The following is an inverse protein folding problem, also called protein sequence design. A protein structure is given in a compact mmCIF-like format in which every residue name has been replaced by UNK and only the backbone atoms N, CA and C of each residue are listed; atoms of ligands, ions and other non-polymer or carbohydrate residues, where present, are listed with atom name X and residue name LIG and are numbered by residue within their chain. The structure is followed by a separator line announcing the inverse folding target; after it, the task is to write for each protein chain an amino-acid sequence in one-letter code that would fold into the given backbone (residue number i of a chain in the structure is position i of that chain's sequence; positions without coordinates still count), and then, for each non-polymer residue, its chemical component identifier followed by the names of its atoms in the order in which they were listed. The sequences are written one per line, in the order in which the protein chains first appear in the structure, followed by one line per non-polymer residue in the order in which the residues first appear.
data_IF_406758679911
#
_entry.id   IF_406758679911
#
_cell.length_a   1.000
_cell.length_b   1.000
_cell.length_c   1.000
_cell.angle_alpha   90.00
_cell.angle_beta   90.00
_cell.angle_gamma   90.00
#
_symmetry.space_group_name_H-M   'P 1'
#
loop_
_entity.id
_entity.type
_entity.pdbx_description
1 polymer ?
#
# COMPACT_ATOMS: atom_id res chain seq x y z
N UNK A 1 -66.12 -21.94 22.87
CA UNK A 1 -66.29 -20.68 24.03
C UNK A 1 -64.77 -21.04 24.49
N UNK A 2 -64.01 -20.19 24.67
CA UNK A 2 -63.84 -18.89 25.19
C UNK A 2 -61.78 -19.01 25.40
N UNK A 3 -61.63 -17.62 25.66
CA UNK A 3 -61.93 -16.49 25.05
C UNK A 3 -60.53 -15.66 25.00
N UNK A 4 -60.59 -14.58 24.00
CA UNK A 4 -59.37 -13.60 23.82
C UNK A 4 -58.90 -13.00 24.81
N UNK A 5 -58.06 -12.17 25.51
CA UNK A 5 -57.73 -10.98 25.96
C UNK A 5 -56.40 -10.52 25.57
N UNK A 6 -55.94 -9.53 24.71
CA UNK A 6 -55.15 -8.68 24.43
C UNK A 6 -54.74 -7.02 25.38
N UNK A 7 -53.88 -6.76 25.58
CA UNK A 7 -53.47 -4.96 25.61
C UNK A 7 -53.39 -4.20 26.78
N UNK A 8 -52.22 -3.40 27.11
CA UNK A 8 -51.96 -2.88 27.38
C UNK A 8 -50.50 -2.68 28.14
N UNK A 9 -49.58 -2.11 27.79
CA UNK A 9 -48.86 -0.89 27.31
C UNK A 9 -48.90 0.09 28.34
N UNK A 10 -47.62 -0.04 28.87
CA UNK A 10 -47.63 1.48 29.38
C UNK A 10 -45.30 2.15 28.82
N UNK A 11 -45.67 3.09 27.98
CA UNK A 11 -44.33 3.78 27.78
C UNK A 11 -43.50 4.52 28.77
N UNK A 12 -42.81 4.72 28.78
CA UNK A 12 -41.66 5.73 29.57
C UNK A 12 -40.66 6.38 28.74
N UNK A 13 -41.26 7.22 27.90
CA UNK A 13 -40.01 8.30 27.41
C UNK A 13 -39.13 8.77 28.47
N UNK A 14 -38.00 9.18 28.48
CA UNK A 14 -37.46 10.43 27.62
C UNK A 14 -35.91 10.01 27.72
N UNK A 15 -35.56 10.80 26.56
CA UNK A 15 -34.95 11.84 26.05
C UNK A 15 -34.09 12.60 27.10
N UNK A 16 -32.75 12.86 27.07
CA UNK A 16 -32.11 13.58 27.74
C UNK A 16 -31.05 13.60 26.62
N UNK A 17 -30.25 14.84 25.81
CA UNK A 17 -29.60 14.83 24.68
C UNK A 17 -28.16 15.09 25.28
N UNK A 18 -27.24 14.84 24.47
CA UNK A 18 -25.70 15.11 24.61
C UNK A 18 -25.50 16.76 24.58
N UNK A 19 -24.87 16.67 25.68
CA UNK A 19 -23.93 18.13 25.08
C UNK A 19 -23.07 18.17 26.67
N UNK A 20 -21.67 17.67 25.98
CA UNK A 20 -20.30 17.85 25.95
C UNK A 20 -19.46 18.27 25.07
N UNK A 21 -19.26 19.44 24.90
CA UNK A 21 -17.72 19.45 24.15
C UNK A 21 -16.57 18.91 24.67
N UNK A 22 -16.10 18.46 24.34
CA UNK A 22 -14.93 17.96 24.59
C UNK A 22 -14.16 18.49 23.89
N UNK A 23 -13.48 19.77 24.64
CA UNK A 23 -12.51 20.65 23.72
C UNK A 23 -11.32 19.91 23.66
N UNK A 24 -10.61 19.45 22.18
CA UNK A 24 -9.61 19.46 22.29
C UNK A 24 -8.59 20.15 22.00
N UNK A 25 -7.98 20.78 23.20
CA UNK A 25 -6.60 21.40 23.39
C UNK A 25 -5.36 20.33 22.95
N UNK A 26 -5.05 19.99 21.56
CA UNK A 26 -3.66 19.81 21.30
C UNK A 26 -3.13 21.20 20.80
N UNK A 27 -1.75 21.21 21.18
CA UNK A 27 -0.85 22.06 20.73
C UNK A 27 0.04 21.97 19.59
N UNK A 28 -0.41 22.58 18.75
CA UNK A 28 0.15 22.77 16.89
C UNK A 28 1.86 22.55 17.19
N UNK A 29 2.66 22.04 17.14
CA UNK A 29 4.09 21.99 16.82
C UNK A 29 4.23 22.95 15.45
N UNK A 30 4.99 23.94 16.02
CA UNK A 30 5.06 25.14 15.64
C UNK A 30 6.03 24.93 14.10
N UNK A 31 5.51 25.84 13.25
CA UNK A 31 6.21 25.58 11.58
C UNK A 31 7.41 26.12 11.78
N UNK A 32 8.66 25.65 12.05
CA UNK A 32 10.06 26.31 12.07
C UNK A 32 10.67 26.56 10.84
N UNK A 33 10.73 27.65 9.98
CA UNK A 33 11.13 27.73 8.76
C UNK A 33 12.70 27.68 8.55
N UNK A 34 12.93 26.72 8.02
CA UNK A 34 14.36 26.58 8.05
C UNK A 34 14.95 27.37 7.28
N UNK A 35 15.11 28.69 7.26
CA UNK A 35 16.24 29.51 6.59
C UNK A 35 17.57 28.72 6.24
N UNK A 36 17.85 28.97 5.05
CA UNK A 36 18.71 27.98 4.57
C UNK A 36 19.87 28.82 4.82
N UNK A 37 21.09 29.82 5.27
CA UNK A 37 21.69 30.34 5.41
C UNK A 37 22.91 30.19 4.63
N UNK A 38 23.30 30.70 3.71
CA UNK A 38 24.51 30.52 2.73
C UNK A 38 25.16 31.21 3.35
N UNK A 39 26.04 30.57 4.56
CA UNK A 39 27.01 31.19 4.60
C UNK A 39 28.51 31.34 3.31
N UNK A 40 29.31 32.66 3.64
CA UNK A 40 30.08 33.05 2.71
C UNK A 40 31.34 32.16 2.32
N UNK A 41 32.34 32.15 1.13
CA UNK A 41 33.61 32.78 1.06
C UNK A 41 33.67 33.57 -0.13
N UNK A 42 34.07 34.97 0.30
CA UNK A 42 34.48 35.89 -0.75
C UNK A 42 35.96 36.34 -0.11
N UNK A 43 36.82 35.55 -0.21
CA UNK A 43 37.90 36.43 -0.79
C UNK A 43 38.80 36.12 -2.05
N UNK A 44 39.03 36.67 -3.16
CA UNK A 44 40.31 37.65 -3.28
C UNK A 44 41.56 37.14 -3.29
N UNK A 45 41.98 36.75 -4.68
CA UNK A 45 43.32 37.39 -4.80
C UNK A 45 43.40 37.49 -6.99
N UNK A 46 43.16 38.92 -7.26
CA UNK A 46 43.90 38.50 -8.50
C UNK A 46 45.31 38.87 -8.54
N UNK A 47 46.02 38.20 -8.92
CA UNK A 47 47.15 38.04 -9.92
C UNK A 47 47.35 38.08 -11.65
N UNK A 48 47.74 39.25 -11.72
CA UNK A 48 48.16 39.80 -13.13
C UNK A 48 49.45 39.13 -13.97
N UNK A 49 49.18 38.23 -15.01
CA UNK A 49 50.15 38.08 -16.30
C UNK A 49 50.88 37.44 -16.10
N UNK A 50 51.48 36.90 -17.12
CA UNK A 50 50.90 37.37 -18.71
C UNK A 50 51.47 35.50 -19.47
N UNK A 51 51.07 36.33 -21.20
CA UNK A 51 51.08 35.63 -22.02
C UNK A 51 51.92 35.02 -22.54
N UNK A 52 51.46 33.54 -23.48
CA UNK A 52 51.76 32.84 -24.34
C UNK A 52 52.51 31.42 -24.52
N UNK A 53 52.85 30.24 -25.06
CA UNK A 53 51.99 30.13 -26.53
C UNK A 53 51.86 28.83 -26.54
N UNK A 54 50.55 28.14 -27.14
CA UNK A 54 50.23 26.92 -28.08
C UNK A 54 50.74 25.34 -27.47
N UNK A 55 49.90 24.53 -27.47
CA UNK A 55 50.04 23.30 -27.17
C UNK A 55 48.76 22.84 -27.65
N UNK A 56 48.13 21.36 -28.22
CA UNK A 56 47.19 21.26 -28.70
C UNK A 56 46.12 19.80 -28.50
N UNK A 57 44.72 20.13 -27.81
CA UNK A 57 43.82 18.92 -27.44
C UNK A 57 44.35 18.15 -26.46
N UNK A 58 43.46 18.67 -25.30
CA UNK A 58 42.67 17.47 -24.48
C UNK A 58 41.05 17.67 -23.81
N UNK A 59 40.54 17.07 -24.66
CA UNK A 59 38.76 17.30 -24.48
C UNK A 59 38.29 16.27 -23.36
N UNK A 60 39.18 16.89 -21.61
CA UNK A 60 38.98 16.23 -20.61
C UNK A 60 37.79 16.62 -20.12
N UNK A 61 36.54 15.74 -20.42
CA UNK A 61 35.03 15.62 -19.93
C UNK A 61 35.67 15.03 -18.77
N UNK A 62 34.32 14.85 -17.23
CA UNK A 62 34.53 14.47 -16.49
C UNK A 62 34.89 12.66 -16.09
N UNK A 63 35.77 12.72 -15.05
CA UNK A 63 36.27 11.44 -15.14
C UNK A 63 34.71 10.41 -15.41
N UNK A 64 34.41 9.51 -16.10
CA UNK A 64 33.39 8.36 -15.84
C UNK A 64 33.63 8.00 -14.98
N UNK A 65 32.50 7.90 -14.01
CA UNK A 65 32.48 7.38 -12.70
C UNK A 65 31.50 5.66 -13.14
N UNK A 66 32.72 4.70 -12.60
CA UNK A 66 32.28 3.08 -12.78
C UNK A 66 30.27 2.84 -12.50
N UNK A 67 29.93 2.65 -13.92
CA UNK A 67 28.46 2.35 -13.14
C UNK A 67 28.63 1.26 -12.21
N UNK A 68 28.01 1.58 -10.94
CA UNK A 68 27.76 0.15 -10.05
C UNK A 68 27.00 -1.06 -10.83
N UNK A 69 28.00 -1.79 -10.59
CA UNK A 69 27.59 -3.64 -11.33
C UNK A 69 25.57 -4.00 -11.11
N UNK A 70 25.36 -3.72 -11.94
CA UNK A 70 23.85 -4.30 -11.65
C UNK A 70 23.28 -5.84 -10.68
N UNK A 71 22.60 -5.80 -9.69
CA UNK A 71 22.38 -6.72 -9.01
C UNK A 71 22.01 -7.88 -9.88
N UNK A 72 22.87 -8.94 -9.64
CA UNK A 72 22.96 -10.41 -10.00
C UNK A 72 20.78 -10.52 -10.38
N UNK A 73 20.28 -10.50 -11.58
CA UNK A 73 19.44 -11.60 -12.12
C UNK A 73 18.66 -12.82 -11.57
N UNK A 74 18.41 -13.19 -10.17
CA UNK A 74 18.22 -14.21 -9.86
C UNK A 74 16.90 -15.38 -10.80
N UNK A 75 17.45 -16.40 -11.06
CA UNK A 75 16.11 -16.79 -11.94
C UNK A 75 15.00 -17.39 -11.23
N UNK A 76 13.36 -17.78 -11.65
CA UNK A 76 12.83 -18.27 -10.95
C UNK A 76 12.62 -19.56 -10.18
N UNK A 77 13.53 -20.37 -11.08
CA UNK A 77 13.95 -21.70 -10.53
C UNK A 77 14.88 -21.77 -9.39
N UNK A 78 15.43 -20.20 -9.16
CA UNK A 78 16.93 -20.21 -7.62
C UNK A 78 15.64 -19.90 -6.43
N UNK A 79 14.40 -20.08 -6.57
CA UNK A 79 13.22 -19.25 -5.50
C UNK A 79 12.33 -20.49 -4.94
N UNK A 80 12.35 -22.18 -6.06
CA UNK A 80 11.30 -23.01 -6.25
C UNK A 80 11.67 -23.77 -4.72
N UNK A 81 13.12 -24.11 -4.16
CA UNK A 81 13.11 -24.72 -2.67
C UNK A 81 12.90 -23.92 -1.59
N UNK A 82 13.07 -22.68 -1.81
CA UNK A 82 12.93 -21.55 -0.95
C UNK A 82 11.39 -20.90 -0.64
N UNK A 83 10.10 -21.11 -1.65
CA UNK A 83 9.05 -21.17 -1.87
C UNK A 83 8.10 -21.20 -0.46
N UNK A 84 8.62 -22.22 -0.33
CA UNK A 84 7.38 -22.85 0.93
C UNK A 84 8.31 -22.09 2.00
N UNK A 85 9.07 -22.35 2.59
CA UNK A 85 9.43 -21.75 3.67
C UNK A 85 9.22 -20.31 3.37
N UNK A 86 9.41 -19.32 2.56
CA UNK A 86 9.19 -17.95 2.49
C UNK A 86 7.72 -17.78 2.81
N UNK A 87 6.56 -18.48 2.06
CA UNK A 87 5.35 -18.65 2.69
C UNK A 87 5.08 -18.49 3.94
N UNK A 88 5.48 -19.78 4.85
CA UNK A 88 5.19 -20.18 5.83
C UNK A 88 5.81 -18.67 7.09
N UNK A 89 7.15 -18.59 6.41
CA UNK A 89 7.42 -17.45 7.66
C UNK A 89 6.49 -16.20 7.04
N UNK A 90 6.32 -15.91 6.10
CA UNK A 90 5.08 -14.60 5.81
C UNK A 90 3.93 -14.60 6.19
N UNK A 91 3.07 -15.74 5.63
CA UNK A 91 1.56 -15.79 6.05
C UNK A 91 1.12 -16.32 7.54
N UNK A 92 1.89 -17.70 7.96
CA UNK A 92 1.98 -18.45 8.96
C UNK A 92 2.17 -17.72 10.21
N UNK A 93 3.41 -17.56 9.93
CA UNK A 93 3.81 -16.23 11.33
C UNK A 93 4.10 -14.80 10.70
N UNK A 94 3.20 -14.44 10.00
CA UNK A 94 3.30 -13.28 9.98
C UNK A 94 4.30 -12.11 10.04
N UNK A 95 6.02 -12.88 9.53
CA UNK A 95 6.78 -12.30 10.05
C UNK A 95 6.93 -11.00 8.81
N UNK A 96 7.72 -9.90 8.91
CA UNK A 96 8.06 -8.50 8.07
C UNK A 96 8.77 -9.26 6.96
N UNK A 97 9.37 -9.37 6.01
CA UNK A 97 9.74 -9.10 4.74
C UNK A 97 11.35 -9.13 5.08
N UNK A 98 12.01 -8.14 5.92
CA UNK A 98 13.22 -8.14 5.99
C UNK A 98 13.30 -8.82 7.32
N UNK A 99 12.67 -9.90 8.22
CA UNK A 99 13.45 -10.37 9.11
C UNK A 99 12.88 -12.31 8.24
N UNK A 100 12.06 -12.18 7.39
CA UNK A 100 11.72 -13.48 6.61
C UNK A 100 13.28 -13.38 5.34
N UNK A 101 13.92 -12.52 4.98
CA UNK A 101 15.16 -12.16 4.13
C UNK A 101 16.68 -12.64 5.22
N UNK A 102 15.97 -12.15 6.24
CA UNK A 102 17.12 -12.88 7.56
C UNK A 102 17.49 -13.88 7.37
N UNK A 103 16.17 -14.83 7.49
CA UNK A 103 16.07 -15.71 7.95
C UNK A 103 16.42 -17.04 7.11
N UNK A 104 16.44 -17.06 5.95
CA UNK A 104 16.17 -17.30 4.76
C UNK A 104 17.91 -17.33 3.88
N UNK A 105 18.73 -16.08 4.48
CA UNK A 105 20.33 -15.84 4.67
C UNK A 105 21.08 -16.36 5.65
N UNK A 106 20.52 -16.90 6.43
CA UNK A 106 21.11 -17.49 8.05
C UNK A 106 20.58 -18.81 7.69
N UNK A 107 19.42 -19.47 7.26
CA UNK A 107 19.45 -20.66 6.67
C UNK A 107 19.70 -21.65 5.78
N UNK A 108 19.77 -20.52 5.06
CA UNK A 108 20.16 -21.45 3.22
C UNK A 108 21.37 -20.47 3.00
N UNK A 109 21.65 -19.37 3.06
CA UNK A 109 22.69 -18.67 2.49
C UNK A 109 22.56 -18.13 1.43
N UNK A 110 21.17 -18.07 1.46
CA UNK A 110 20.61 -17.32 -0.19
C UNK A 110 20.19 -15.53 0.14
N UNK A 111 21.15 -15.19 -0.65
CA UNK A 111 20.85 -13.52 -1.00
C UNK A 111 20.54 -13.15 -1.98
N UNK A 112 19.01 -12.08 -1.55
CA UNK A 112 18.00 -11.44 -2.47
C UNK A 112 17.89 -10.65 -1.64
N UNK A 113 17.29 -9.38 -2.49
CA UNK A 113 16.99 -7.98 -2.44
C UNK A 113 15.64 -8.20 -1.73
N UNK A 114 14.46 -7.35 -0.99
CA UNK A 114 13.83 -7.18 -0.55
C UNK A 114 12.66 -7.22 -1.71
N UNK A 115 13.17 -6.48 -2.58
CA UNK A 115 12.29 -6.02 -3.39
C UNK A 115 11.64 -7.34 -4.79
N UNK A 116 12.86 -8.47 -4.77
CA UNK A 116 12.75 -9.65 -5.42
C UNK A 116 12.07 -10.36 -4.32
N UNK A 117 11.94 -10.47 -3.00
CA UNK A 117 10.85 -11.14 -2.37
C UNK A 117 9.61 -10.64 -2.35
N UNK A 118 9.29 -9.54 -2.31
CA UNK A 118 7.70 -9.23 -2.94
C UNK A 118 7.38 -9.44 -4.27
N UNK A 119 7.92 -9.11 -4.95
CA UNK A 119 8.17 -9.41 -6.78
C UNK A 119 7.50 -11.38 -6.66
N UNK A 120 8.25 -11.96 -6.15
CA UNK A 120 7.85 -13.47 -5.80
C UNK A 120 6.85 -13.64 -5.48
N UNK A 121 6.53 -13.05 -4.13
CA UNK A 121 5.00 -13.32 -3.54
C UNK A 121 3.86 -12.69 -4.02
N UNK A 122 4.08 -11.73 -4.90
CA UNK A 122 3.29 -11.51 -5.92
C UNK A 122 2.76 -12.15 -6.66
N UNK A 123 3.99 -13.35 -7.77
CA UNK A 123 3.64 -13.83 -8.75
C UNK A 123 3.51 -15.48 -8.19
N UNK A 124 3.68 -15.39 -6.56
CA UNK A 124 2.76 -16.60 -6.13
C UNK A 124 1.41 -16.70 -5.76
N UNK A 125 0.72 -15.51 -5.79
CA UNK A 125 -0.69 -14.92 -5.51
C UNK A 125 -0.88 -14.64 -4.12
N UNK A 126 0.05 -15.01 -3.39
CA UNK A 126 0.02 -15.05 -1.67
C UNK A 126 0.18 -13.40 -1.21
N UNK A 127 0.00 -11.80 -1.98
CA UNK A 127 -0.26 -11.19 -1.86
C UNK A 127 -1.36 -10.85 -0.14
N UNK A 128 -0.90 -9.75 0.76
CA UNK A 128 -1.99 -9.75 1.81
C UNK A 128 -2.70 -8.45 1.27
N UNK A 129 -2.53 -8.02 0.12
CA UNK A 129 -3.17 -6.85 -0.70
C UNK A 129 -4.24 -7.83 -1.66
N UNK A 130 -5.49 -7.11 -1.85
CA UNK A 130 -6.73 -7.66 -3.19
C UNK A 130 -6.27 -6.64 -3.81
N UNK A 131 -5.96 -7.32 -5.29
CA UNK A 131 -5.83 -6.76 -6.37
C UNK A 131 -6.88 -6.10 -6.51
N UNK A 132 -6.58 -4.98 -7.49
CA UNK A 132 -8.06 -4.04 -8.12
C UNK A 132 -8.64 -4.76 -8.83
N UNK A 133 -8.58 -5.77 -10.08
CA UNK A 133 -9.00 -6.80 -10.87
C UNK A 133 -10.22 -7.91 -9.73
N UNK A 134 -9.83 -8.16 -8.11
CA UNK A 134 -9.97 -8.86 -7.27
C UNK A 134 -10.96 -7.99 -6.60
N UNK A 135 -11.17 -6.87 -6.36
CA UNK A 135 -11.95 -5.87 -6.13
C UNK A 135 -12.67 -5.60 -6.55
N UNK A 136 -12.48 -5.25 -8.09
CA UNK A 136 -13.82 -5.20 -9.44
C UNK A 136 -14.44 -6.09 -9.44
N UNK A 137 -14.04 -7.05 -9.14
CA UNK A 137 -15.47 -8.39 -9.59
C UNK A 137 -16.12 -8.95 -7.96
N UNK A 138 -15.29 -8.10 -6.91
CA UNK A 138 -16.62 -8.58 -5.48
C UNK A 138 -17.33 -7.38 -5.77
N UNK A 139 -17.07 -6.01 -5.91
CA UNK A 139 -18.06 -5.42 -6.36
C UNK A 139 -19.50 -5.29 -7.37
N UNK A 140 -18.81 -6.09 -8.70
CA UNK A 140 -19.78 -6.67 -9.46
C UNK A 140 -20.79 -7.36 -8.76
N UNK A 141 -19.95 -8.70 -8.05
CA UNK A 141 -20.88 -9.66 -7.41
C UNK A 141 -21.90 -8.96 -6.54
N UNK A 142 -21.38 -7.79 -5.58
CA UNK A 142 -22.13 -6.90 -4.40
C UNK A 142 -22.97 -6.39 -4.91
N UNK A 143 -22.87 -5.48 -6.23
CA UNK A 143 -24.24 -4.48 -6.68
C UNK A 143 -24.90 -6.04 -7.36
N UNK A 144 -24.90 -6.58 -7.87
CA UNK A 144 -25.21 -7.50 -8.18
C UNK A 144 -26.72 -8.32 -7.13
N UNK A 145 -25.97 -8.66 -6.16
CA UNK A 145 -26.61 -9.21 -5.29
C UNK A 145 -27.60 -8.63 -4.62
N UNK A 146 -27.22 -7.14 -4.33
CA UNK A 146 -28.04 -5.74 -3.90
C UNK A 146 -28.99 -5.30 -4.91
N UNK A 147 -28.93 -5.66 -6.07
CA UNK A 147 -29.99 -4.88 -7.43
C UNK A 147 -30.39 -6.05 -7.45
N UNK A 148 -29.91 -7.09 -7.89
CA UNK A 148 -30.94 -8.03 -8.62
C UNK A 148 -31.21 -9.28 -7.63
N UNK A 149 -31.03 -9.62 -6.43
CA UNK A 149 -31.13 -10.78 -6.19
C UNK A 149 -31.62 -9.84 -4.71
N UNK A 150 -32.64 -9.38 -4.16
CA UNK A 150 -33.13 -8.29 -2.75
C UNK A 150 -33.04 -9.69 -1.46
N UNK A 151 -33.99 -10.77 -2.20
CA UNK A 151 -34.43 -11.60 -1.13
C UNK A 151 -33.28 -12.50 -0.42
N UNK A 152 -31.86 -11.94 -1.19
CA UNK A 152 -30.86 -13.30 -0.54
C UNK A 152 -29.96 -12.32 0.32
N UNK A 153 -29.45 -12.77 1.52
CA UNK A 153 -28.67 -12.38 2.24
C UNK A 153 -27.29 -11.57 1.85
N UNK A 154 -26.37 -11.10 2.62
CA UNK A 154 -25.15 -10.41 2.41
C UNK A 154 -24.49 -10.93 1.78
N UNK A 155 -23.47 -11.17 1.34
CA UNK A 155 -21.98 -11.83 0.82
C UNK A 155 -20.83 -11.89 1.54
N UNK A 156 -20.31 -12.77 2.13
CA UNK A 156 -18.66 -12.49 2.71
C UNK A 156 -17.98 -13.09 1.86
N UNK A 157 -16.95 -11.86 1.12
CA UNK A 157 -16.29 -12.13 0.33
C UNK A 157 -14.74 -12.70 1.15
N UNK A 158 -14.18 -13.41 0.30
CA UNK A 158 -12.90 -14.16 0.53
C UNK A 158 -11.64 -14.26 -0.08
N UNK A 159 -10.44 -13.77 -0.75
CA UNK A 159 -9.63 -13.31 -1.46
C UNK A 159 -8.35 -13.91 -1.13
N UNK A 160 -7.80 -14.87 -2.10
CA UNK A 160 -6.63 -15.88 -1.49
C UNK A 160 -6.36 -16.36 0.12
N UNK A 161 -7.51 -17.16 0.69
CA UNK A 161 -7.38 -17.40 2.06
C UNK A 161 -7.75 -15.94 3.19
N UNK A 162 -7.95 -14.93 2.78
CA UNK A 162 -8.06 -13.41 3.41
C UNK A 162 -9.68 -13.15 3.24
N UNK A 163 -10.35 -13.00 4.25
CA UNK A 163 -11.26 -12.18 3.85
C UNK A 163 -11.38 -10.65 3.95
N UNK A 164 -12.72 -10.21 2.66
CA UNK A 164 -12.53 -8.39 2.49
C UNK A 164 -13.85 -8.08 3.45
N UNK A 165 -13.59 -7.25 4.03
CA UNK A 165 -14.30 -6.43 5.44
C UNK A 165 -15.26 -5.67 3.92
N UNK A 166 -16.62 -5.05 4.43
CA UNK A 166 -17.47 -4.98 3.77
C UNK A 166 -16.86 -3.20 3.22
N UNK A 167 -16.30 -2.16 4.58
CA UNK A 167 -15.87 -1.51 4.58
C UNK A 167 -14.67 -1.09 3.46
N UNK A 168 -14.29 -1.93 3.18
CA UNK A 168 -12.73 -2.29 2.72
C UNK A 168 -13.26 -2.04 1.29
N UNK A 169 -14.10 -2.68 0.32
CA UNK A 169 -14.93 -2.46 -0.67
C UNK A 169 -16.05 -0.83 -0.85
N UNK A 170 -16.33 -0.50 0.06
CA UNK A 170 -16.50 0.68 0.51
C UNK A 170 -15.74 1.88 -0.36
N UNK A 171 -14.74 1.63 0.83
CA UNK A 171 -13.61 2.98 0.60
C UNK A 171 -13.01 2.61 -0.79
N UNK A 172 -12.82 1.18 -1.19
CA UNK A 172 -12.59 1.33 -2.58
C UNK A 172 -13.33 1.68 -4.39
N UNK A 173 -14.87 1.65 -3.54
CA UNK A 173 -15.66 2.09 -4.37
C UNK A 173 -15.71 3.69 -4.90
N UNK A 174 -15.48 4.57 -3.52
CA UNK A 174 -15.22 5.69 -3.44
C UNK A 174 -14.38 6.01 -3.81
N UNK A 175 -13.34 5.24 -3.90
CA UNK A 175 -11.77 6.32 -4.76
C UNK A 175 -11.90 5.83 -6.04
N UNK A 176 -12.73 4.66 -6.28
CA UNK A 176 -12.44 4.37 -8.28
C UNK A 176 -14.11 5.30 -8.33
N UNK A 177 -14.87 6.31 -7.62
CA UNK A 177 -15.91 6.65 -8.18
C UNK A 177 -17.20 5.50 -8.76
N UNK A 178 -17.35 4.62 -8.12
CA UNK A 178 -18.17 3.41 -8.19
C UNK A 178 -19.91 4.03 -7.66
N UNK A 179 -20.19 4.12 -8.16
CA UNK A 179 -21.81 4.30 -7.33
C UNK A 179 -22.12 2.91 -7.09
N UNK A 180 -22.52 2.80 -5.87
CA UNK A 180 -23.35 1.62 -5.47
C UNK A 180 -24.72 1.27 -6.36
N UNK A 181 -25.68 2.13 -6.52
CA UNK A 181 -26.81 2.11 -7.71
C UNK A 181 -26.76 1.28 -8.82
N UNK A 182 -25.75 1.33 -9.29
CA UNK A 182 -25.55 0.55 -10.83
C UNK A 182 -24.77 -0.23 -10.84
N UNK A 183 -25.01 -1.05 -11.53
CA UNK A 183 -24.02 -2.74 -11.79
C UNK A 183 -22.85 -1.99 -12.37
N UNK A 184 -21.82 -1.86 -11.60
CA UNK A 184 -20.47 -1.91 -12.30
C UNK A 184 -19.87 -2.94 -13.51
N UNK A 185 -20.12 -1.99 -14.71
CA UNK A 185 -19.22 -2.63 -15.90
C UNK A 185 -18.43 -1.58 -16.19
N UNK A 186 -16.72 -2.56 -16.43
CA UNK A 186 -15.72 -1.57 -16.47
C UNK A 186 -15.76 -1.40 -17.83
N UNK A 187 -15.23 -0.37 -18.58
CA UNK A 187 -15.00 -0.04 -19.95
C UNK A 187 -14.41 -1.30 -20.56
N UNK A 188 -14.61 -2.68 -21.28
CA UNK A 188 -13.68 -2.86 -21.79
C UNK A 188 -12.67 -2.34 -22.92
N UNK A 189 -11.11 -2.52 -21.67
CA UNK A 189 -10.12 -2.26 -22.44
C UNK A 189 -10.13 -2.50 -23.85
N UNK A 190 -9.91 -1.59 -24.58
CA UNK A 190 -9.84 -1.94 -26.19
C UNK A 190 -8.57 -2.04 -26.66
#
# INVERSE_FOLDING_TARGET
ALQVQLSGGQVATMQNHDLHPFSLSTPHPSQAQFDIGFTGNSQSVSASAPAAPAGPLSLMGPPARPRKRKAPTLRADDWKPYEERILDLHIVQKLPLPKVRQMIEEEYGFKAELRQYRTRISQWGKDKNVKPQEMEAIVRKRQKRKLVETDKRPLVFEVRGGQVEPQKIERWMKRHDVAESFLYAPSPAA
#
